data_IF_217508581287
#
_entry.id   IF_217508581287
#
_cell.length_a   1.000
_cell.length_b   1.000
_cell.length_c   1.000
_cell.angle_alpha   90.00
_cell.angle_beta   90.00
_cell.angle_gamma   90.00
#
_symmetry.space_group_name_H-M   'P 1'
#
loop_
_entity.id
_entity.type
_entity.pdbx_description
1 polymer ?
#
# COMPACT_ATOMS: atom_id res chain seq x y z
N UNK A 1 7.31 17.05 -4.13
CA UNK A 1 7.95 17.35 -4.71
C UNK A 1 9.93 16.37 -4.12
N UNK A 2 9.99 16.13 -2.46
CA UNK A 2 10.72 15.34 -2.17
C UNK A 2 10.80 14.17 -1.93
N UNK A 3 9.46 13.60 -1.68
CA UNK A 3 9.17 11.99 -1.94
C UNK A 3 9.89 11.52 -3.11
N UNK A 4 9.21 12.11 -5.00
CA UNK A 4 9.63 11.72 -6.41
C UNK A 4 10.74 11.71 -6.05
N UNK A 5 11.80 13.40 -5.89
CA UNK A 5 12.98 13.25 -5.95
C UNK A 5 13.66 11.94 -4.81
N UNK A 6 13.59 11.40 -4.67
CA UNK A 6 14.05 10.75 -3.15
C UNK A 6 14.07 9.23 -3.91
N UNK A 7 13.18 8.86 -4.50
CA UNK A 7 12.49 7.74 -4.97
C UNK A 7 12.82 7.67 -6.52
N UNK A 8 12.38 8.13 -7.29
CA UNK A 8 12.41 8.52 -8.99
C UNK A 8 13.99 8.56 -9.32
N UNK A 9 14.75 7.35 -9.14
CA UNK A 9 15.82 7.18 -9.82
C UNK A 9 16.22 6.65 -10.90
N UNK A 10 17.28 6.36 -11.64
CA UNK A 10 17.79 5.65 -12.82
C UNK A 10 17.27 4.35 -12.23
N UNK A 11 17.78 3.74 -11.22
CA UNK A 11 16.99 2.19 -10.56
C UNK A 11 15.26 2.25 -11.13
N UNK A 12 14.20 2.97 -10.66
CA UNK A 12 12.96 3.15 -10.72
C UNK A 12 12.48 3.17 -12.29
N UNK A 13 13.68 4.51 -13.16
CA UNK A 13 13.52 4.48 -14.22
C UNK A 13 13.23 3.09 -15.00
N UNK A 14 14.66 2.44 -14.87
CA UNK A 14 14.82 1.33 -15.64
C UNK A 14 13.61 0.17 -14.91
N UNK A 15 13.02 -0.10 -13.81
CA UNK A 15 12.00 -0.87 -13.50
C UNK A 15 10.64 -0.82 -14.25
N UNK A 16 10.69 0.97 -14.47
CA UNK A 16 8.91 1.56 -15.26
C UNK A 16 9.16 0.97 -16.73
N UNK A 17 10.51 0.89 -16.91
CA UNK A 17 10.62 0.70 -18.28
C UNK A 17 10.28 -0.94 -18.94
N UNK A 18 11.35 -1.63 -18.15
CA UNK A 18 11.46 -3.18 -18.38
C UNK A 18 9.79 -3.24 -17.52
N UNK A 19 9.01 -2.74 -17.19
CA UNK A 19 7.21 -3.48 -16.89
C UNK A 19 6.59 -2.59 -17.81
N UNK A 20 6.81 -1.99 -18.63
CA UNK A 20 5.82 -1.29 -19.36
C UNK A 20 5.05 -2.00 -19.78
N UNK A 21 5.10 -3.18 -20.27
CA UNK A 21 4.22 -3.90 -21.39
C UNK A 21 3.18 -4.78 -20.49
N UNK A 22 4.18 -4.79 -18.66
CA UNK A 22 3.29 -5.53 -18.03
C UNK A 22 2.20 -5.02 -16.85
N UNK A 23 2.16 -4.10 -17.25
CA UNK A 23 1.41 -2.57 -16.67
C UNK A 23 0.00 -3.02 -16.31
N UNK A 24 -0.56 -3.47 -17.73
CA UNK A 24 -1.78 -3.08 -17.80
C UNK A 24 -2.38 -4.57 -16.96
N UNK A 25 -1.68 -5.75 -17.01
CA UNK A 25 -1.59 -6.94 -16.73
C UNK A 25 -1.85 -7.00 -15.42
N UNK A 26 -0.80 -6.17 -15.11
CA UNK A 26 -0.05 -6.02 -12.93
C UNK A 26 -1.60 -5.36 -12.53
N UNK A 27 -2.08 -4.44 -13.23
CA UNK A 27 -3.07 -3.54 -12.60
C UNK A 27 -4.58 -3.69 -12.45
N UNK A 28 -4.83 -5.04 -13.57
CA UNK A 28 -5.86 -6.06 -13.92
C UNK A 28 -5.82 -7.06 -12.55
N UNK A 29 -4.84 -7.59 -12.54
CA UNK A 29 -4.47 -8.06 -11.55
C UNK A 29 -4.55 -7.90 -9.69
N UNK A 30 -4.42 -6.70 -9.46
CA UNK A 30 -4.83 -5.93 -8.19
C UNK A 30 -6.04 -5.29 -8.52
N UNK A 31 -6.78 -5.36 -9.22
CA UNK A 31 -8.12 -4.99 -9.65
C UNK A 31 -8.99 -6.49 -9.06
N UNK A 32 -9.04 -7.44 -9.90
CA UNK A 32 -9.12 -8.36 -9.64
C UNK A 32 -9.47 -9.26 -8.00
N UNK A 33 -8.30 -9.07 -7.34
CA UNK A 33 -7.76 -9.63 -6.11
C UNK A 33 -8.51 -8.60 -5.27
N UNK A 34 -9.01 -7.24 -6.00
CA UNK A 34 -9.31 -6.33 -4.65
C UNK A 34 -10.93 -6.40 -4.66
N UNK A 35 -11.61 -6.82 -6.00
CA UNK A 35 -12.91 -6.97 -6.09
C UNK A 35 -13.16 -8.05 -5.73
N UNK A 36 -12.71 -9.18 -5.72
CA UNK A 36 -12.86 -10.46 -4.99
C UNK A 36 -12.52 -10.19 -2.96
N UNK A 37 -11.88 -9.55 -2.79
CA UNK A 37 -11.44 -8.85 -1.53
C UNK A 37 -10.41 -9.95 -1.07
N UNK A 38 -9.83 -10.80 -1.89
CA UNK A 38 -8.49 -11.39 -1.61
C UNK A 38 -7.30 -10.74 -1.06
N UNK A 39 -7.30 -10.13 0.63
CA UNK A 39 -5.77 -9.63 0.71
C UNK A 39 -4.85 -10.68 0.93
N UNK A 40 -4.27 -12.13 0.42
CA UNK A 40 -3.72 -12.65 0.58
C UNK A 40 -2.97 -12.79 -1.28
N UNK A 41 -4.11 -12.07 -1.55
CA UNK A 41 -3.64 -12.35 -3.37
C UNK A 41 -2.75 -10.95 -3.48
N UNK A 42 -3.48 -10.25 -2.81
CA UNK A 42 -2.74 -8.95 -3.09
C UNK A 42 -1.76 -8.91 -2.09
N UNK A 43 -1.15 -9.31 -1.09
CA UNK A 43 0.13 -9.09 -0.32
C UNK A 43 1.42 -9.85 -1.55
N UNK A 44 0.68 -11.20 -1.95
CA UNK A 44 1.31 -12.12 -2.97
C UNK A 44 2.00 -10.92 -4.15
N UNK A 45 0.71 -10.11 -4.83
CA UNK A 45 1.33 -9.41 -5.92
C UNK A 45 2.47 -8.30 -4.93
N UNK A 46 2.34 -7.98 -3.87
CA UNK A 46 3.54 -7.12 -3.14
C UNK A 46 4.77 -7.40 -3.02
N UNK A 47 4.33 -8.67 -2.65
CA UNK A 47 5.80 -9.63 -2.46
C UNK A 47 6.80 -9.35 -3.63
N UNK A 48 5.75 -10.09 -5.07
CA UNK A 48 6.37 -9.97 -6.03
C UNK A 48 6.88 -9.04 -6.91
N UNK A 49 6.52 -7.76 -6.31
CA UNK A 49 6.70 -6.40 -6.88
C UNK A 49 8.37 -6.07 -6.17
N UNK A 50 8.30 -6.46 -5.11
CA UNK A 50 9.29 -6.24 -3.84
C UNK A 50 10.61 -7.65 -4.64
N UNK A 51 10.16 -8.58 -5.20
CA UNK A 51 11.46 -9.17 -5.60
C UNK A 51 11.92 -8.69 -7.37
N UNK A 52 10.71 -7.84 -7.89
CA UNK A 52 11.17 -7.29 -8.85
C UNK A 52 12.07 -6.15 -8.96
N UNK A 53 11.46 -5.32 -7.37
CA UNK A 53 12.72 -4.33 -7.28
C UNK A 53 14.13 -4.66 -7.03
N UNK A 54 14.41 -6.10 -6.34
CA UNK A 54 15.74 -6.56 -6.03
C UNK A 54 16.33 -6.80 -7.08
N UNK A 55 15.62 -7.32 -8.03
CA UNK A 55 16.48 -7.96 -9.71
C UNK A 55 16.74 -6.75 -10.17
N UNK A 56 15.97 -5.04 -10.17
CA UNK A 56 16.73 -3.92 -10.66
C UNK A 56 17.44 -2.84 -9.56
N UNK A 57 18.18 -3.97 -8.48
CA UNK A 57 19.09 -3.54 -7.76
C UNK A 57 18.89 -2.56 -6.62
N UNK A 58 17.67 -2.57 -6.71
CA UNK A 58 17.38 -1.69 -5.26
C UNK A 58 17.89 -3.17 -3.89
N UNK A 59 18.21 -2.38 -3.04
CA UNK A 59 18.44 -2.97 -1.76
C UNK A 59 17.17 -2.96 -0.54
N UNK A 60 17.44 -4.31 -0.03
CA UNK A 60 16.47 -4.32 1.05
C UNK A 60 15.73 -3.23 1.96
N UNK A 61 17.21 -2.40 1.90
CA UNK A 61 17.28 -1.58 2.94
C UNK A 61 16.43 -0.11 1.91
N UNK A 62 16.83 -0.20 0.67
CA UNK A 62 16.33 1.08 -0.24
C UNK A 62 14.99 0.78 -0.57
N UNK A 63 14.10 -0.22 -0.36
CA UNK A 63 12.70 -1.14 -0.80
C UNK A 63 11.92 -0.63 0.67
N UNK A 64 12.67 -0.73 1.89
CA UNK A 64 12.32 -0.63 3.15
C UNK A 64 11.84 0.77 3.50
N UNK A 65 12.62 1.81 3.04
CA UNK A 65 12.59 2.99 3.49
C UNK A 65 11.75 3.67 2.34
N UNK A 66 11.86 2.92 0.66
CA UNK A 66 10.66 3.46 -0.16
C UNK A 66 8.82 3.08 0.77
N UNK A 67 8.99 1.81 1.27
CA UNK A 67 7.66 1.28 1.28
C UNK A 67 7.27 2.63 3.01
N UNK A 68 8.33 2.30 3.76
CA UNK A 68 8.08 3.84 4.53
C UNK A 68 7.57 4.76 4.75
N UNK A 69 8.22 5.28 3.56
CA UNK A 69 7.66 6.85 3.26
C UNK A 69 6.01 6.94 2.57
N UNK A 70 6.15 6.00 1.31
CA UNK A 70 4.87 6.19 0.42
C UNK A 70 3.55 4.96 0.97
N UNK A 71 3.67 4.71 1.90
CA UNK A 71 3.13 3.84 2.87
C UNK A 71 2.98 4.25 4.73
N UNK A 72 3.81 3.44 5.09
CA UNK A 72 3.99 3.54 6.33
C UNK A 72 3.41 4.53 7.06
N UNK A 73 4.15 5.28 7.08
CA UNK A 73 4.33 6.89 7.55
C UNK A 73 3.28 7.68 7.38
N UNK A 74 2.70 6.95 6.05
CA UNK A 74 1.37 8.16 5.56
C UNK A 74 -0.17 7.14 6.33
N UNK A 75 0.35 5.84 6.55
CA UNK A 75 -1.13 5.09 7.45
C UNK A 75 -1.02 5.66 8.87
N UNK A 76 0.05 5.60 9.57
CA UNK A 76 0.45 5.81 10.68
C UNK A 76 -0.03 7.60 10.92
N UNK A 77 0.17 8.60 9.96
CA UNK A 77 -0.10 10.16 10.23
C UNK A 77 -1.64 10.36 10.14
N UNK A 78 -2.18 9.06 9.76
CA UNK A 78 -3.98 9.37 9.23
C UNK A 78 -4.81 8.99 10.46
N UNK A 79 -4.01 8.09 11.45
CA UNK A 79 -4.99 7.50 12.82
C UNK A 79 -5.62 8.62 13.53
N UNK A 80 -5.10 9.59 13.67
CA UNK A 80 -5.90 10.46 14.66
C UNK A 80 -6.53 11.16 14.05
N UNK A 81 -6.32 11.46 12.89
CA UNK A 81 -7.59 12.10 11.83
C UNK A 81 -8.95 11.36 11.54
N UNK A 82 -8.73 10.10 11.38
CA UNK A 82 -10.08 9.19 11.09
C UNK A 82 -10.39 9.01 13.15
N UNK A 83 -9.82 8.57 13.81
CA UNK A 83 -10.45 8.86 14.83
C UNK A 83 -11.22 9.93 15.48
N UNK A 84 -10.39 11.45 14.66
CA UNK A 84 -11.24 12.71 15.31
C UNK A 84 -12.47 12.34 14.37
N UNK A 85 -12.23 11.95 12.62
CA UNK A 85 -13.62 12.44 12.21
C UNK A 85 -14.66 10.92 12.46
N UNK A 86 -14.72 10.01 12.98
CA UNK A 86 -15.15 8.93 13.73
C UNK A 86 -15.93 9.50 14.71
N UNK A 87 -15.20 10.32 15.84
CA UNK A 87 -15.78 10.70 16.54
C UNK A 87 -17.20 11.76 16.58
N UNK A 88 -16.74 12.91 15.51
CA UNK A 88 -17.51 13.68 15.05
C UNK A 88 -18.48 13.00 13.81
N UNK A 89 -18.70 11.91 13.93
CA UNK A 89 -19.49 10.90 13.53
C UNK A 89 -19.64 11.08 11.95
N UNK A 90 -20.82 9.96 10.79
CA UNK A 90 -20.96 10.37 9.44
C UNK A 90 -19.47 10.07 8.63
N UNK A 91 -18.26 9.73 8.61
CA UNK A 91 -17.02 9.81 8.46
C UNK A 91 -17.17 8.44 7.16
N UNK A 92 -16.87 8.56 6.19
CA UNK A 92 -16.38 7.76 5.06
C UNK A 92 -15.14 8.13 4.59
N UNK A 93 -13.96 7.16 4.57
CA UNK A 93 -12.64 7.19 4.70
C UNK A 93 -12.37 6.16 3.25
N UNK A 94 -12.23 6.62 2.12
CA UNK A 94 -11.30 6.16 0.88
C UNK A 94 -9.82 5.98 0.93
N UNK A 95 -9.46 4.70 0.76
CA UNK A 95 -7.64 4.88 0.60
C UNK A 95 -7.54 3.71 -0.23
N UNK A 96 -6.54 3.82 -1.13
CA UNK A 96 -5.69 2.95 -2.24
C UNK A 96 -5.77 1.17 -1.15
N UNK A 97 -5.85 0.33 -2.16
CA UNK A 97 -6.54 -1.06 -1.40
C UNK A 97 -4.84 -1.44 -0.43
N UNK A 98 -3.86 -1.16 -0.40
CA UNK A 98 -2.28 -1.80 0.21
C UNK A 98 -2.48 -0.89 1.53
N UNK A 99 -3.41 0.26 1.53
CA UNK A 99 -3.17 0.57 2.81
C UNK A 99 -4.11 0.09 3.90
N UNK A 100 -4.80 -1.04 3.77
CA UNK A 100 -5.81 -1.86 4.52
C UNK A 100 -4.67 -2.78 4.63
N UNK A 101 -4.14 -3.82 4.25
CA UNK A 101 -3.96 -4.93 4.50
C UNK A 101 -2.39 -5.06 5.18
N UNK A 102 -1.89 -6.20 6.03
CA UNK A 102 -0.67 -6.09 6.14
C UNK A 102 -0.55 -6.03 7.83
N UNK A 103 0.30 -5.65 8.74
CA UNK A 103 0.41 -5.64 9.53
C UNK A 103 0.49 -4.24 10.46
N UNK A 104 0.36 -3.47 9.50
CA UNK A 104 0.89 -1.88 9.89
C UNK A 104 -0.01 -1.29 8.86
N UNK A 105 -1.14 -1.93 8.51
CA UNK A 105 -2.18 -1.42 7.72
C UNK A 105 -3.31 -0.48 8.68
N UNK A 106 -4.20 0.41 8.35
CA UNK A 106 -4.63 1.53 9.48
C UNK A 106 -5.97 0.35 9.79
N UNK A 107 -6.25 -0.62 9.02
CA UNK A 107 -6.93 -1.50 9.93
C UNK A 107 -6.47 -1.78 11.07
N UNK A 108 -5.74 -2.76 11.01
CA UNK A 108 -4.55 -3.10 12.20
C UNK A 108 -4.35 -1.98 13.44
N UNK A 109 -4.02 -0.72 13.20
CA UNK A 109 -3.43 -0.13 13.68
C UNK A 109 -4.83 0.61 14.54
N UNK A 110 -6.11 0.81 13.81
CA UNK A 110 -7.44 1.23 14.76
C UNK A 110 -7.98 -0.21 15.79
N UNK A 111 -7.89 -1.65 14.88
CA UNK A 111 -7.90 -2.80 15.98
C UNK A 111 -6.89 -2.74 17.46
N UNK A 112 -5.76 -2.20 17.28
CA UNK A 112 -4.75 -2.10 18.30
C UNK A 112 -5.34 -1.02 19.10
N UNK A 113 -5.92 0.24 18.55
CA UNK A 113 -6.31 1.34 19.35
C UNK A 113 -7.86 0.50 20.26
N UNK A 114 -8.40 -0.48 19.89
CA UNK A 114 -9.88 -0.71 20.66
C UNK A 114 -10.93 -0.65 19.71
N UNK A 115 -10.63 -0.43 18.36
CA UNK A 115 -11.60 -0.45 17.77
C UNK A 115 -12.34 -1.75 16.92
N UNK A 116 -13.45 -1.78 16.70
CA UNK A 116 -14.06 -2.62 15.84
C UNK A 116 -13.84 -2.64 14.90
N UNK A 117 -13.34 -3.65 13.71
CA UNK A 117 -12.98 -3.71 12.11
C UNK A 117 -13.93 -4.75 11.92
N UNK A 118 -15.07 -4.27 11.06
CA UNK A 118 -15.86 -5.53 10.44
C UNK A 118 -16.19 -5.38 8.94
N UNK A 119 -15.36 -6.29 8.06
CA UNK A 119 -15.89 -6.60 6.72
C UNK A 119 -17.18 -6.37 6.53
N UNK A 120 -17.41 -5.39 5.69
CA UNK A 120 -19.33 -5.30 4.95
C UNK A 120 -18.48 -5.77 3.59
N UNK A 121 -19.68 -6.86 3.70
CA UNK A 121 -20.17 -7.54 1.99
C UNK A 121 -21.39 -7.08 1.55
N UNK A 122 -21.25 -7.05 0.27
CA UNK A 122 -22.67 -6.44 -0.59
C UNK A 122 -24.02 -7.52 0.13
#
# INVERSE_FOLDING_TARGET
AQILAKHMGVKALKMMIDNYEKGAAQTKAMLDAYSAGDPDAILKITDDQKVDSMKHGFTKAEYDEQMEDILYKRNASWIEAIEKMHTEGNAFVAVGALHLIGPRSVLEMLEKKGYKVTRLTP
#
